data_IF_123043446184
#
_entry.id   IF_123043446184
#
_cell.length_a   1.000
_cell.length_b   1.000
_cell.length_c   1.000
_cell.angle_alpha   90.00
_cell.angle_beta   90.00
_cell.angle_gamma   90.00
#
_symmetry.space_group_name_H-M   'P 1'
#
loop_
_entity.id
_entity.type
_entity.pdbx_description
1 polymer ?
#
# COMPACT_ATOMS: atom_id res chain seq x y z
N UNK A 1 1.27 8.09 10.29
CA UNK A 1 0.84 9.05 9.47
C UNK A 1 2.58 8.26 8.96
N UNK A 2 2.60 8.07 7.53
CA UNK A 2 3.66 7.66 6.21
C UNK A 2 4.40 8.82 5.77
N UNK A 3 5.08 8.24 5.26
CA UNK A 3 5.80 8.82 3.95
C UNK A 3 6.64 10.07 4.20
N UNK A 4 7.07 11.20 3.58
CA UNK A 4 8.05 12.54 3.52
C UNK A 4 7.94 13.26 4.68
N UNK A 5 6.35 13.46 5.08
CA UNK A 5 5.87 14.23 6.22
C UNK A 5 6.08 13.27 7.42
N UNK A 6 6.29 12.30 7.38
CA UNK A 6 6.37 11.55 8.78
C UNK A 6 8.00 11.71 8.95
N UNK A 7 8.68 10.98 7.94
CA UNK A 7 10.22 10.83 8.02
C UNK A 7 11.00 12.62 8.55
N UNK A 8 10.12 13.64 8.10
CA UNK A 8 10.52 15.23 9.19
C UNK A 8 10.03 14.88 9.66
N UNK A 9 8.55 14.79 10.63
CA UNK A 9 8.42 14.62 11.87
C UNK A 9 9.35 13.81 12.92
N UNK A 10 9.42 13.01 12.73
CA UNK A 10 10.93 12.23 13.83
C UNK A 10 11.88 12.91 13.62
N UNK A 11 12.46 13.33 12.07
CA UNK A 11 13.72 14.12 12.47
C UNK A 11 13.69 15.81 12.65
N UNK A 12 12.61 16.29 12.77
CA UNK A 12 12.41 17.53 13.62
C UNK A 12 12.17 17.28 15.40
N UNK A 13 11.82 16.19 15.38
CA UNK A 13 11.95 15.97 17.41
C UNK A 13 13.01 15.61 18.01
N UNK A 14 14.14 15.16 16.77
CA UNK A 14 15.96 15.06 17.15
C UNK A 14 16.11 16.63 17.36
N UNK A 15 15.43 17.68 17.19
CA UNK A 15 16.38 19.03 16.73
C UNK A 15 17.15 19.28 18.38
N UNK A 16 18.44 19.12 18.29
CA UNK A 16 18.95 19.72 19.68
C UNK A 16 19.80 18.22 20.38
N UNK A 17 19.14 17.24 20.05
CA UNK A 17 19.59 15.25 20.23
C UNK A 17 21.10 15.87 20.15
N UNK A 18 22.31 15.42 21.46
CA UNK A 18 23.14 15.64 21.04
C UNK A 18 24.23 14.75 21.92
N UNK A 19 25.47 14.77 21.60
CA UNK A 19 26.20 13.69 22.12
C UNK A 19 26.21 12.39 21.72
N UNK A 20 27.16 11.42 22.27
CA UNK A 20 27.00 9.95 21.86
C UNK A 20 27.51 9.40 23.32
N UNK A 21 27.24 7.93 23.72
CA UNK A 21 26.01 7.55 23.41
C UNK A 21 24.52 7.56 23.57
N UNK A 22 23.87 8.08 22.10
CA UNK A 22 22.19 9.06 22.43
C UNK A 22 21.04 8.04 21.98
N UNK A 23 20.17 8.11 21.85
CA UNK A 23 19.06 7.27 21.36
C UNK A 23 19.15 6.98 20.20
N UNK A 24 19.70 7.65 19.07
CA UNK A 24 19.63 6.80 17.70
C UNK A 24 20.80 5.94 17.71
N UNK A 25 22.05 6.27 18.14
CA UNK A 25 23.23 5.56 18.44
C UNK A 25 22.49 4.27 19.44
N UNK A 26 22.23 4.25 20.52
CA UNK A 26 21.94 3.16 20.90
C UNK A 26 20.76 2.26 20.28
N UNK A 27 19.84 3.17 19.68
CA UNK A 27 18.81 2.26 19.06
C UNK A 27 19.45 1.67 17.61
N UNK A 28 20.24 1.92 16.85
CA UNK A 28 20.90 1.38 15.94
C UNK A 28 22.07 0.12 15.91
N UNK A 29 23.05 0.45 17.79
CA UNK A 29 23.99 -0.73 17.84
C UNK A 29 23.07 -1.76 18.60
N UNK A 30 21.95 -1.62 19.42
CA UNK A 30 21.29 -2.91 19.78
C UNK A 30 20.89 -3.85 18.41
N UNK A 31 21.17 -3.28 16.77
CA UNK A 31 20.28 -3.95 15.88
C UNK A 31 21.66 -4.44 15.38
N UNK A 32 22.44 -3.23 15.15
CA UNK A 32 24.02 -3.70 14.24
C UNK A 32 25.46 -3.69 14.46
N UNK A 33 25.13 -3.83 15.84
CA UNK A 33 26.89 -3.81 16.74
C UNK A 33 27.30 -3.38 17.98
N UNK A 34 28.08 -2.82 18.75
CA UNK A 34 28.02 -1.80 19.59
C UNK A 34 28.60 -0.98 19.64
N UNK A 35 29.88 -1.23 18.39
CA UNK A 35 30.75 -0.34 17.71
C UNK A 35 30.22 0.93 17.54
N UNK A 36 28.82 1.04 17.12
CA UNK A 36 27.85 2.19 16.29
C UNK A 36 27.31 2.83 17.38
N UNK A 37 27.06 2.60 18.79
CA UNK A 37 27.10 3.64 19.92
C UNK A 37 27.93 4.75 19.99
N UNK A 38 29.05 5.09 19.65
CA UNK A 38 30.24 5.76 19.89
C UNK A 38 30.53 6.31 18.10
N UNK A 39 30.16 5.52 17.01
CA UNK A 39 30.38 5.90 15.84
C UNK A 39 30.16 7.06 15.47
N UNK A 40 30.53 7.81 14.19
CA UNK A 40 30.01 8.77 13.60
C UNK A 40 28.30 8.49 13.19
N UNK A 41 26.93 8.89 13.54
CA UNK A 41 25.96 8.69 13.45
C UNK A 41 24.68 9.57 12.36
N UNK A 42 25.53 10.36 11.28
CA UNK A 42 24.56 10.93 10.26
C UNK A 42 23.70 10.46 9.93
N UNK A 43 24.47 9.08 9.25
CA UNK A 43 23.19 8.18 8.43
C UNK A 43 22.60 6.86 9.50
N UNK A 44 23.27 6.79 10.40
CA UNK A 44 22.37 6.39 11.69
C UNK A 44 21.00 6.75 11.57
N UNK A 45 20.96 8.19 11.97
CA UNK A 45 19.99 9.30 12.08
C UNK A 45 18.89 9.04 11.14
N UNK A 46 19.50 8.73 9.78
CA UNK A 46 18.67 8.41 8.46
C UNK A 46 17.80 7.26 8.72
N UNK A 47 18.68 6.03 9.18
CA UNK A 47 17.88 4.96 9.48
C UNK A 47 17.02 5.06 10.52
N UNK A 48 17.08 5.77 12.04
CA UNK A 48 16.24 5.64 12.82
C UNK A 48 15.17 6.48 12.03
N UNK A 49 15.63 8.01 11.43
CA UNK A 49 13.96 8.13 11.42
C UNK A 49 13.33 7.29 10.49
N UNK A 50 13.74 6.61 9.02
CA UNK A 50 12.90 5.58 8.15
C UNK A 50 12.04 4.53 9.06
N UNK A 51 12.68 3.97 10.02
CA UNK A 51 12.26 3.05 10.82
C UNK A 51 10.63 3.68 11.73
N UNK A 52 10.90 4.65 12.07
CA UNK A 52 10.18 5.33 13.52
C UNK A 52 9.21 6.33 12.56
N UNK A 53 9.58 6.66 11.94
CA UNK A 53 8.48 6.95 10.78
C UNK A 53 7.29 5.95 9.73
N UNK A 54 8.27 4.77 9.26
CA UNK A 54 7.65 3.74 9.12
C UNK A 54 8.15 3.54 7.39
N UNK A 55 8.88 4.44 7.20
CA UNK A 55 9.45 4.68 5.57
C UNK A 55 10.68 4.29 5.09
N UNK A 56 11.20 2.66 5.97
CA UNK A 56 12.18 1.96 6.01
C UNK A 56 12.62 1.09 4.84
N UNK A 57 11.24 0.94 4.32
CA UNK A 57 11.56 0.19 3.04
C UNK A 57 12.06 1.15 1.50
N UNK A 58 10.97 2.55 1.83
CA UNK A 58 11.32 3.18 0.52
C UNK A 58 12.82 4.50 0.82
N UNK A 59 13.03 4.41 2.44
CA UNK A 59 14.65 4.78 2.17
C UNK A 59 15.91 4.12 2.39
N UNK A 60 15.85 2.61 2.85
CA UNK A 60 16.41 2.00 3.04
C UNK A 60 16.45 0.32 1.99
N UNK A 61 16.11 0.90 0.76
CA UNK A 61 16.13 -0.23 -0.16
C UNK A 61 17.02 -1.58 0.23
N UNK A 62 17.96 -1.89 0.72
CA UNK A 62 19.13 -2.41 0.68
C UNK A 62 19.64 -2.62 2.32
N UNK A 63 18.63 -2.39 3.16
CA UNK A 63 18.92 -1.99 4.73
C UNK A 63 19.33 -1.15 5.75
N UNK A 64 19.55 -1.40 6.66
CA UNK A 64 19.95 -0.40 7.87
C UNK A 64 21.51 0.64 7.22
N UNK A 65 20.95 1.65 7.23
CA UNK A 65 22.66 2.49 6.58
C UNK A 65 23.57 3.28 7.73
N UNK A 66 24.89 3.20 7.92
CA UNK A 66 25.49 3.97 9.06
C UNK A 66 26.91 4.72 7.97
N UNK A 67 26.56 4.19 6.53
CA UNK A 67 27.68 4.64 5.84
C UNK A 67 27.31 4.89 4.73
N UNK A 68 27.43 6.55 4.09
CA UNK A 68 27.05 7.49 3.70
C UNK A 68 26.90 6.79 2.15
N UNK A 69 27.95 6.79 1.48
CA UNK A 69 28.57 6.13 0.61
C UNK A 69 27.76 5.29 -0.42
N UNK A 70 27.54 3.98 0.49
CA UNK A 70 26.40 2.85 -0.09
C UNK A 70 25.29 3.07 0.31
N UNK A 71 24.63 4.40 0.93
CA UNK A 71 23.25 4.97 1.07
C UNK A 71 23.13 5.76 0.06
N UNK A 72 24.10 6.58 -0.43
CA UNK A 72 23.94 7.35 -2.29
C UNK A 72 23.70 5.81 -3.07
N UNK A 73 24.56 5.58 -3.24
CA UNK A 73 24.61 4.31 -4.49
C UNK A 73 23.17 3.49 -4.26
N UNK A 74 22.47 3.35 -3.46
CA UNK A 74 21.09 2.70 -3.35
C UNK A 74 20.34 3.79 -4.10
N UNK A 75 20.55 4.94 -3.85
CA UNK A 75 19.75 6.07 -4.76
C UNK A 75 20.25 5.85 -6.31
N UNK A 76 21.17 5.54 -6.56
CA UNK A 76 22.02 5.37 -7.86
C UNK A 76 21.79 4.22 -8.86
N UNK A 77 21.60 2.84 -7.98
CA UNK A 77 20.93 2.01 -8.47
C UNK A 77 19.44 1.63 -8.29
N UNK A 78 18.51 2.52 -7.83
CA UNK A 78 17.21 2.83 -8.37
C UNK A 78 16.86 3.66 -9.09
N UNK A 79 18.28 4.68 -9.95
CA UNK A 79 18.24 5.30 -10.97
C UNK A 79 17.21 6.37 -10.54
N UNK A 80 17.88 7.16 -9.19
CA UNK A 80 16.76 7.87 -8.38
C UNK A 80 18.16 8.84 -8.13
N UNK A 81 19.41 8.89 -8.41
CA UNK A 81 20.08 10.28 -8.02
C UNK A 81 20.29 10.80 -8.57
N UNK A 82 20.16 12.53 -8.10
CA UNK A 82 20.66 13.41 -9.01
C UNK A 82 22.22 14.24 -8.48
N UNK A 83 22.68 14.73 -9.29
CA UNK A 83 23.84 15.19 -8.86
C UNK A 83 23.57 16.36 -8.08
N UNK A 84 24.69 16.88 -7.14
CA UNK A 84 24.15 18.15 -6.22
C UNK A 84 24.64 19.84 -6.93
N UNK A 85 24.29 19.66 -8.04
CA UNK A 85 23.99 21.16 -9.38
C UNK A 85 22.84 22.34 -8.32
N UNK A 86 22.79 23.04 -8.86
CA UNK A 86 22.49 24.29 -8.13
C UNK A 86 20.45 24.07 -9.20
N UNK A 87 20.83 23.54 -10.73
CA UNK A 87 19.92 23.05 -11.48
C UNK A 87 19.33 22.10 -10.51
N UNK A 88 19.88 20.66 -10.24
CA UNK A 88 19.41 19.94 -9.70
C UNK A 88 18.48 19.83 -8.66
N UNK A 89 19.21 20.60 -7.65
CA UNK A 89 18.59 21.14 -6.26
C UNK A 89 17.08 21.93 -6.84
N UNK A 90 17.17 22.53 -7.14
CA UNK A 90 16.48 23.72 -7.62
C UNK A 90 15.12 22.53 -8.45
N UNK A 91 15.40 21.94 -9.55
CA UNK A 91 14.50 21.18 -9.36
C UNK A 91 13.99 19.90 -9.52
N UNK A 92 14.48 19.22 -8.34
CA UNK A 92 13.95 17.56 -8.20
C UNK A 92 14.20 17.15 -6.67
N UNK A 93 15.13 18.26 -5.59
CA UNK A 93 14.69 18.00 -4.58
C UNK A 93 13.84 19.07 -3.72
N UNK A 94 13.38 18.05 -3.04
CA UNK A 94 11.63 18.01 -2.31
C UNK A 94 11.65 17.77 -1.14
N UNK A 95 10.99 18.10 0.02
CA UNK A 95 10.64 17.82 1.11
C UNK A 95 11.13 16.02 1.39
N UNK A 96 11.62 15.44 2.33
CA UNK A 96 12.19 14.15 1.95
C UNK A 96 13.22 14.34 1.45
N UNK A 97 13.86 14.25 0.56
CA UNK A 97 14.98 13.96 -0.26
C UNK A 97 16.26 13.44 1.08
N UNK A 98 16.62 12.42 1.00
CA UNK A 98 18.02 11.81 1.20
C UNK A 98 19.10 12.44 0.76
N UNK A 99 19.79 14.01 1.28
CA UNK A 99 20.99 14.56 0.66
C UNK A 99 22.33 14.05 0.79
N UNK A 100 23.25 14.24 0.11
CA UNK A 100 24.78 13.91 0.81
C UNK A 100 25.83 14.75 0.34
N UNK A 101 26.41 15.19 1.36
CA UNK A 101 27.49 16.33 1.44
C UNK A 101 29.04 15.61 0.75
N UNK A 102 30.05 16.46 0.12
CA UNK A 102 30.85 16.21 -0.41
C UNK A 102 32.16 17.30 0.20
N UNK A 103 32.55 17.59 1.57
CA UNK A 103 32.62 18.91 1.74
C UNK A 103 34.67 19.77 1.12
N UNK A 104 35.07 18.53 0.19
CA UNK A 104 35.95 18.93 -0.86
C UNK A 104 35.41 19.21 -2.23
N UNK A 105 33.95 19.29 -2.39
CA UNK A 105 33.57 19.80 -3.16
C UNK A 105 33.49 19.06 -4.58
N UNK A 106 34.36 17.53 -4.25
CA UNK A 106 34.48 16.76 -5.70
C UNK A 106 33.23 16.67 -6.75
N UNK A 107 31.66 16.75 -6.01
CA UNK A 107 30.68 15.88 -6.32
C UNK A 107 31.00 14.38 -6.79
N UNK A 108 32.02 13.76 -6.06
CA UNK A 108 32.06 12.14 -6.25
C UNK A 108 31.35 11.79 -5.10
N UNK A 109 30.14 10.73 -5.60
CA UNK A 109 29.95 9.66 -4.15
C UNK A 109 31.06 8.98 -3.29
N UNK A 110 31.93 8.28 -3.97
CA UNK A 110 33.33 8.03 -3.10
C UNK A 110 33.83 9.04 -1.86
N UNK A 111 33.88 10.45 -2.36
CA UNK A 111 33.92 11.12 -1.11
C UNK A 111 32.96 11.99 -0.35
N UNK A 112 31.84 11.31 -0.15
CA UNK A 112 30.49 11.60 0.54
C UNK A 112 31.06 11.44 2.31
N UNK A 113 31.03 13.05 2.92
CA UNK A 113 31.61 13.09 4.17
C UNK A 113 30.30 13.07 4.95
N UNK A 114 29.32 13.14 4.41
CA UNK A 114 27.55 13.70 5.16
C UNK A 114 26.64 13.13 4.40
N UNK A 115 25.59 13.49 5.09
CA UNK A 115 24.09 12.93 5.04
C UNK A 115 23.01 13.87 6.06
N UNK A 116 22.37 14.04 5.10
CA UNK A 116 21.24 14.89 5.86
C UNK A 116 19.56 14.50 5.30
N UNK A 117 18.54 15.39 5.50
CA UNK A 117 17.35 14.99 5.41
C UNK A 117 16.67 16.37 5.00
N UNK A 118 16.62 16.73 3.59
CA UNK A 118 15.66 17.93 2.83
C UNK A 118 14.69 18.39 3.86
N UNK A 119 14.65 19.53 4.27
CA UNK A 119 13.35 19.96 4.95
C UNK A 119 12.80 20.79 4.04
N UNK A 120 13.37 22.13 3.46
CA UNK A 120 12.26 22.96 2.78
C UNK A 120 14.26 23.20 1.28
N UNK A 121 13.45 22.97 0.73
CA UNK A 121 13.63 23.51 -1.13
C UNK A 121 13.74 24.86 -0.97
N UNK A 122 14.73 26.10 -1.11
CA UNK A 122 14.93 27.58 -1.21
C UNK A 122 14.91 27.81 -2.66
N UNK A 123 14.78 26.99 -3.77
CA UNK A 123 14.25 27.61 -4.92
C UNK A 123 15.42 28.40 -5.82
N UNK A 124 16.52 28.82 -4.79
CA UNK A 124 17.94 29.34 -5.53
C UNK A 124 18.67 28.55 -5.74
N UNK A 125 18.78 27.14 -5.64
CA UNK A 125 19.80 25.81 -5.45
C UNK A 125 20.59 25.79 -4.13
N UNK A 126 20.03 26.29 -2.89
CA UNK A 126 20.04 25.99 -2.27
C UNK A 126 18.99 24.65 -1.18
N UNK A 127 18.98 24.15 -0.38
CA UNK A 127 18.39 23.59 1.15
C UNK A 127 18.47 23.66 2.09
N UNK A 128 17.42 23.85 2.93
CA UNK A 128 17.51 23.69 4.37
C UNK A 128 17.35 22.29 4.54
N UNK A 129 18.24 21.96 5.54
CA UNK A 129 18.26 20.78 5.66
C UNK A 129 18.38 20.37 7.63
N UNK A 130 17.30 18.85 7.94
CA UNK A 130 17.94 18.34 9.33
C UNK A 130 19.30 17.69 9.14
N UNK A 131 19.84 17.56 10.19
CA UNK A 131 21.47 17.09 9.78
C UNK A 131 21.58 16.21 11.38
N UNK A 132 21.94 14.79 11.34
CA UNK A 132 22.24 14.43 12.52
C UNK A 132 23.84 14.36 12.53
N UNK A 133 24.47 14.32 13.83
CA UNK A 133 26.00 14.58 14.30
C UNK A 133 26.80 15.67 13.35
N UNK A 134 26.00 16.77 13.33
CA UNK A 134 26.46 18.50 12.93
C UNK A 134 27.09 19.06 14.35
N UNK A 135 28.95 18.86 14.14
CA UNK A 135 28.96 19.12 15.64
C UNK A 135 28.24 18.38 16.78
N UNK A 136 28.17 17.21 16.46
CA UNK A 136 28.03 16.01 17.55
C UNK A 136 26.31 16.10 17.89
N UNK A 137 25.41 16.76 17.13
CA UNK A 137 24.48 17.26 17.27
C UNK A 137 23.53 17.42 16.17
N UNK A 138 21.79 17.19 16.71
CA UNK A 138 20.96 17.28 15.19
C UNK A 138 20.51 18.62 15.33
N UNK A 139 20.88 19.97 13.92
CA UNK A 139 21.22 20.83 13.91
C UNK A 139 20.33 20.84 12.44
N UNK A 140 19.55 21.98 12.20
CA UNK A 140 19.38 22.47 11.06
C UNK A 140 20.45 23.40 10.19
N UNK A 141 20.48 22.79 9.10
CA UNK A 141 21.84 24.25 8.30
C UNK A 141 20.81 24.20 6.93
N UNK A 142 21.68 25.63 6.35
CA UNK A 142 21.15 25.63 4.51
C UNK A 142 22.19 25.20 4.06
N UNK A 143 22.18 24.76 3.30
CA UNK A 143 23.87 23.72 2.46
C UNK A 143 22.91 24.52 0.78
N UNK A 144 24.25 24.97 0.49
CA UNK A 144 24.23 25.12 -1.16
C UNK A 144 25.01 24.39 -2.25
N UNK A 145 25.09 24.60 -3.73
CA UNK A 145 25.52 23.23 -4.30
C UNK A 145 26.85 22.82 -4.22
N UNK A 146 27.88 24.06 -3.83
CA UNK A 146 29.33 23.88 -3.55
C UNK A 146 29.38 23.35 -2.76
N UNK A 147 28.93 22.30 -1.62
CA UNK A 147 29.00 20.99 -0.89
C UNK A 147 27.99 19.79 -0.93
N UNK A 148 27.22 19.72 -1.99
CA UNK A 148 25.99 18.77 -2.36
C UNK A 148 27.10 17.89 -3.12
N UNK A 149 27.09 16.72 -3.02
CA UNK A 149 27.59 15.52 -4.03
C UNK A 149 26.29 14.79 -4.43
N UNK A 150 25.23 15.11 -3.52
CA UNK A 150 24.24 15.03 -4.65
C UNK A 150 23.03 14.24 -3.87
N UNK A 151 21.60 13.71 -4.50
CA UNK A 151 20.73 13.70 -3.64
C UNK A 151 19.64 12.70 -4.27
N UNK A 152 19.15 11.57 -3.16
CA UNK A 152 18.04 11.21 -3.65
C UNK A 152 16.12 11.38 -3.48
N UNK A 153 15.38 10.95 -4.05
CA UNK A 153 13.98 10.98 -3.03
C UNK A 153 13.16 9.47 -3.37
N UNK A 154 13.11 8.98 -1.49
CA UNK A 154 12.73 7.89 -1.75
C UNK A 154 11.40 7.58 -2.22
N UNK A 155 10.62 6.74 -2.56
CA UNK A 155 9.49 6.55 -3.28
C UNK A 155 8.53 6.26 -2.16
N UNK A 156 8.47 7.62 -1.15
CA UNK A 156 7.54 7.78 -0.07
C UNK A 156 5.53 6.89 -0.23
N UNK A 157 5.17 6.65 -1.24
CA UNK A 157 4.35 6.60 -1.86
C UNK A 157 4.13 4.87 -2.29
N UNK A 158 5.50 4.27 -1.89
CA UNK A 158 5.28 2.36 -2.19
C UNK A 158 4.58 1.37 -0.90
N UNK A 159 4.03 2.02 -0.46
CA UNK A 159 2.98 1.75 0.74
C UNK A 159 1.41 1.70 0.19
N UNK A 160 1.34 3.10 -0.42
CA UNK A 160 0.13 3.84 -0.83
C UNK A 160 -0.40 3.17 -2.53
N UNK A 161 1.04 2.27 -2.60
CA UNK A 161 1.08 1.71 -4.35
C UNK A 161 0.47 0.07 -4.28
N UNK A 162 -0.74 0.05 -3.31
CA UNK A 162 -1.26 -1.10 -3.58
C UNK A 162 -2.20 -0.56 -4.94
N UNK A 163 -2.01 -0.76 -5.94
CA UNK A 163 -3.17 -0.05 -7.10
C UNK A 163 -4.30 -0.56 -7.38
N UNK A 164 -5.43 0.17 -7.88
CA UNK A 164 -6.53 -0.28 -8.06
C UNK A 164 -6.52 -2.05 -8.68
N UNK A 165 -5.92 -1.64 -9.65
CA UNK A 165 -5.62 -3.05 -10.48
C UNK A 165 -4.35 -4.10 -9.92
N UNK A 166 -3.84 -4.07 -8.47
CA UNK A 166 -3.46 -4.86 -7.71
C UNK A 166 -3.94 -5.49 -6.79
N UNK A 167 -4.84 -4.59 -6.43
CA UNK A 167 -6.08 -5.30 -5.17
C UNK A 167 -7.15 -6.26 -6.17
N UNK A 168 -7.47 -5.65 -7.69
CA UNK A 168 -8.47 -6.33 -8.66
C UNK A 168 -8.02 -7.45 -8.77
N UNK A 169 -6.32 -7.42 -9.30
CA UNK A 169 -5.91 -8.81 -9.07
C UNK A 169 -5.65 -9.66 -8.38
N UNK A 170 -5.47 -9.44 -6.82
CA UNK A 170 -5.14 -9.85 -5.45
C UNK A 170 -6.61 -10.70 -5.99
N UNK A 171 -8.05 -10.14 -5.65
CA UNK A 171 -9.06 -10.08 -4.89
C UNK A 171 -9.57 -11.35 -6.10
N UNK A 172 -10.02 -10.81 -7.34
CA UNK A 172 -10.58 -11.27 -8.26
C UNK A 172 -10.05 -12.45 -9.24
N UNK A 173 -8.54 -12.20 -9.28
CA UNK A 173 -7.78 -13.41 -10.53
C UNK A 173 -7.24 -14.24 -9.92
N UNK A 174 -6.44 -13.94 -8.23
CA UNK A 174 -5.36 -14.43 -7.93
C UNK A 174 -6.03 -15.44 -6.27
N UNK A 175 -7.05 -15.08 -6.07
CA UNK A 175 -7.77 -15.55 -4.88
C UNK A 175 -8.60 -16.32 -4.96
N UNK A 176 -8.50 -17.31 -4.51
CA UNK A 176 -8.90 -18.80 -3.99
C UNK A 176 -9.59 -19.50 -2.99
N UNK A 177 -11.12 -19.18 -3.20
CA UNK A 177 -12.15 -19.53 -2.21
C UNK A 177 -12.49 -20.69 -2.13
N UNK A 178 -12.05 -22.28 -1.48
CA UNK A 178 -13.15 -22.56 -0.73
C UNK A 178 -14.71 -22.74 -1.31
N UNK A 179 -14.98 -23.90 -2.13
CA UNK A 179 -16.21 -23.94 -2.03
C UNK A 179 -17.30 -24.87 -2.26
N UNK A 180 -17.70 -25.14 -0.94
CA UNK A 180 -18.54 -26.26 -0.83
C UNK A 180 -19.80 -27.52 -1.77
N UNK A 181 -19.96 -26.48 -2.79
CA UNK A 181 -20.61 -26.69 -4.08
C UNK A 181 -20.01 -26.52 -5.64
N UNK A 182 -18.68 -26.55 -5.51
CA UNK A 182 -17.52 -26.97 -6.54
C UNK A 182 -17.61 -28.22 -7.37
N UNK A 183 -16.94 -28.73 -8.27
CA UNK A 183 -16.81 -29.85 -8.54
C UNK A 183 -16.19 -31.06 -7.90
N UNK A 184 -16.21 -32.00 -7.73
CA UNK A 184 -14.89 -33.11 -7.51
C UNK A 184 -13.83 -32.93 -8.14
N UNK A 185 -13.48 -31.91 -9.62
CA UNK A 185 -11.92 -31.61 -9.91
C UNK A 185 -11.95 -30.05 -9.53
N UNK A 186 -12.63 -29.04 -9.30
CA UNK A 186 -12.42 -27.84 -8.98
C UNK A 186 -13.10 -27.49 -7.68
N UNK A 187 -13.03 -27.62 -6.28
CA UNK A 187 -12.75 -27.45 -4.86
C UNK A 187 -12.98 -25.69 -5.30
N UNK A 188 -12.25 -25.23 -5.26
CA UNK A 188 -11.73 -23.80 -5.40
C UNK A 188 -11.79 -22.73 -6.41
N UNK A 189 -12.91 -21.99 -6.01
CA UNK A 189 -13.44 -20.97 -7.78
C UNK A 189 -12.72 -19.83 -6.85
N UNK A 190 -12.48 -19.26 -8.06
CA UNK A 190 -12.34 -17.36 -8.06
C UNK A 190 -13.24 -16.71 -7.66
N UNK A 191 -13.50 -15.84 -6.50
CA UNK A 191 -14.49 -14.86 -6.78
C UNK A 191 -15.19 -14.32 -8.03
N UNK A 192 -14.36 -14.14 -8.87
CA UNK A 192 -15.17 -14.08 -10.65
C UNK A 192 -16.43 -15.16 -10.69
N UNK A 193 -15.88 -16.54 -10.69
CA UNK A 193 -16.10 -17.25 -10.99
C UNK A 193 -17.23 -18.00 -10.23
N UNK A 194 -17.57 -17.61 -9.06
CA UNK A 194 -18.32 -17.25 -8.11
C UNK A 194 -20.01 -16.65 -8.52
N UNK A 195 -19.25 -15.31 -9.07
CA UNK A 195 -20.42 -14.58 -9.20
C UNK A 195 -21.40 -14.89 -10.59
N UNK A 196 -20.75 -15.07 -11.68
CA UNK A 196 -20.73 -15.13 -13.01
C UNK A 196 -21.75 -16.79 -12.75
N UNK A 197 -21.42 -17.52 -11.89
CA UNK A 197 -21.84 -18.90 -11.84
C UNK A 197 -23.60 -18.80 -11.20
N UNK A 198 -23.45 -17.91 -10.08
CA UNK A 198 -24.67 -17.49 -9.59
C UNK A 198 -25.42 -16.78 -10.31
N UNK A 199 -25.43 -16.22 -11.54
CA UNK A 199 -25.93 -15.53 -12.60
C UNK A 199 -26.26 -16.03 -13.72
N UNK A 200 -25.48 -17.69 -13.84
CA UNK A 200 -26.18 -18.86 -15.01
C UNK A 200 -27.26 -19.33 -13.63
N UNK A 201 -27.01 -19.61 -12.51
CA UNK A 201 -27.99 -20.19 -11.58
C UNK A 201 -29.54 -19.32 -11.62
N UNK A 202 -29.34 -18.49 -11.20
CA UNK A 202 -30.44 -17.51 -11.57
C UNK A 202 -31.30 -16.96 -12.84
N UNK A 203 -30.61 -17.39 -13.78
CA UNK A 203 -30.89 -17.35 -14.81
C UNK A 203 -31.88 -18.81 -15.61
N UNK A 204 -31.48 -19.89 -14.77
CA UNK A 204 -32.13 -21.31 -15.09
C UNK A 204 -33.19 -21.27 -14.06
N UNK A 205 -32.94 -20.47 -12.88
CA UNK A 205 -33.90 -20.25 -11.59
C UNK A 205 -35.37 -19.80 -12.47
N UNK A 206 -35.13 -18.81 -13.47
CA UNK A 206 -36.44 -17.90 -13.86
C UNK A 206 -36.06 -18.68 -14.94
N UNK A 207 -35.91 -19.40 -15.76
CA UNK A 207 -36.60 -20.37 -17.13
C UNK A 207 -37.43 -21.32 -16.31
N UNK A 208 -37.24 -21.88 -14.96
CA UNK A 208 -37.74 -22.83 -14.72
C UNK A 208 -39.00 -21.89 -14.03
N UNK A 209 -39.00 -20.88 -13.33
CA UNK A 209 -40.26 -20.47 -13.13
C UNK A 209 -40.99 -19.95 -13.70
N UNK A 210 -40.78 -19.65 -15.17
CA UNK A 210 -41.49 -19.40 -16.36
C UNK A 210 -42.18 -20.49 -17.26
N UNK A 211 -41.63 -21.73 -16.95
CA UNK A 211 -41.94 -22.94 -17.81
C UNK A 211 -43.13 -23.70 -16.60
N UNK A 212 -42.80 -23.20 -15.27
CA UNK A 212 -43.53 -24.27 -13.99
C UNK A 212 -45.10 -22.81 -14.63
N UNK A 213 -44.94 -21.71 -14.78
CA UNK A 213 -46.11 -21.02 -14.94
C UNK A 213 -47.01 -21.06 -15.85
N UNK A 214 -46.45 -21.53 -17.27
CA UNK A 214 -46.72 -21.78 -18.29
C UNK A 214 -47.52 -23.91 -18.16
N UNK A 215 -47.19 -24.17 -17.35
CA UNK A 215 -47.85 -25.71 -16.46
C UNK A 215 -49.14 -25.60 -15.86
N UNK A 216 -48.97 -24.81 -15.17
CA UNK A 216 -50.01 -24.28 -14.44
C UNK A 216 -51.44 -23.76 -15.20
N UNK A 217 -50.88 -22.86 -16.12
CA UNK A 217 -51.96 -22.38 -16.96
C UNK A 217 -52.49 -23.64 -17.92
N UNK A 218 -51.94 -23.98 -18.43
CA UNK A 218 -52.05 -25.27 -19.13
C UNK A 218 -53.30 -26.09 -18.61
N UNK A 219 -52.74 -26.70 -17.28
CA UNK A 219 -53.89 -27.28 -15.76
C UNK A 219 -54.80 -26.33 -15.80
N UNK A 220 -54.85 -25.04 -15.69
CA UNK A 220 -56.03 -24.60 -15.53
C UNK A 220 -56.77 -24.58 -16.39
N UNK A 221 -56.25 -24.20 -17.65
CA UNK A 221 -57.52 -24.24 -19.17
C UNK A 221 -57.32 -25.36 -19.79
N UNK A 222 -57.09 -26.50 -19.02
CA UNK A 222 -57.75 -28.56 -18.86
C UNK A 222 -58.84 -28.46 -18.07
N UNK A 223 -58.10 -27.97 -17.18
CA UNK A 223 -59.62 -27.96 -15.65
C UNK A 223 -61.09 -27.29 -16.19
N UNK A 224 -60.93 -26.33 -16.85
CA UNK A 224 -61.97 -25.41 -17.46
C UNK A 224 -62.78 -26.63 -18.73
N UNK A 225 -62.13 -26.86 -19.01
CA UNK A 225 -62.93 -27.69 -20.49
C UNK A 225 -63.34 -28.80 -19.76
N UNK A 226 -63.11 -29.32 -18.51
CA UNK A 226 -64.16 -30.72 -17.87
C UNK A 226 -64.93 -30.62 -16.94
N UNK A 227 -65.33 -29.54 -16.58
CA UNK A 227 -66.84 -29.08 -15.74
C UNK A 227 -66.84 -27.55 -15.79
N UNK A 228 -68.32 -27.28 -16.53
CA UNK A 228 -68.95 -25.82 -16.90
C UNK A 228 -69.23 -25.13 -15.34
N UNK A 229 -68.25 -24.90 -14.67
CA UNK A 229 -68.14 -24.06 -13.53
C UNK A 229 -66.78 -23.41 -13.28
N UNK A 230 -65.62 -23.66 -13.87
CA UNK A 230 -64.65 -23.19 -13.24
C UNK A 230 -64.50 -21.90 -13.79
N UNK A 231 -63.77 -20.86 -12.84
CA UNK A 231 -63.62 -19.58 -13.62
C UNK A 231 -61.96 -19.70 -13.48
N UNK A 232 -61.22 -19.99 -14.69
CA UNK A 232 -59.55 -20.10 -15.00
C UNK A 232 -59.13 -18.17 -14.52
N UNK A 233 -59.59 -17.48 -14.78
CA UNK A 233 -58.93 -16.30 -14.37
C UNK A 233 -58.84 -15.82 -12.77
N UNK A 234 -60.06 -16.14 -12.26
CA UNK A 234 -60.10 -16.61 -10.85
C UNK A 234 -58.88 -17.41 -9.47
N UNK A 235 -58.80 -18.60 -10.44
CA UNK A 235 -57.92 -19.82 -10.26
C UNK A 235 -56.39 -19.06 -10.34
N UNK A 236 -56.29 -18.50 -11.44
CA UNK A 236 -54.90 -17.99 -11.92
C UNK A 236 -54.74 -17.01 -11.12
N UNK A 237 -55.62 -16.22 -10.60
CA UNK A 237 -55.18 -14.91 -9.51
C UNK A 237 -54.70 -15.72 -8.46
N UNK A 238 -56.17 -16.57 -7.87
CA UNK A 238 -55.33 -17.39 -6.16
C UNK A 238 -54.14 -18.22 -6.54
N UNK A 239 -53.23 -18.77 -7.40
CA UNK A 239 -52.24 -18.82 -7.50
C UNK A 239 -51.24 -18.12 -7.83
N UNK A 240 -51.42 -17.03 -8.38
CA UNK A 240 -50.30 -15.55 -8.81
C UNK A 240 -50.05 -14.77 -7.03
N UNK A 241 -51.62 -14.97 -6.62
CA UNK A 241 -51.77 -14.62 -4.90
C UNK A 241 -50.74 -15.21 -4.14
N UNK A 242 -51.19 -16.54 -4.04
CA UNK A 242 -50.24 -17.21 -2.98
C UNK A 242 -48.71 -17.68 -3.52
N UNK A 243 -48.11 -17.63 -4.77
CA UNK A 243 -46.75 -17.84 -5.42
C UNK A 243 -46.26 -15.73 -4.42
N UNK A 244 -47.32 -14.61 -4.24
CA UNK A 244 -46.35 -13.93 -3.95
C UNK A 244 -46.27 -13.77 -2.81
N UNK A 245 -47.08 -14.99 -1.91
CA UNK A 245 -47.26 -15.10 -0.74
C UNK A 245 -46.05 -15.97 0.11
N UNK A 246 -45.71 -16.75 -0.55
CA UNK A 246 -44.28 -17.72 -0.64
C UNK A 246 -43.42 -16.70 -0.33
N UNK A 247 -43.33 -16.20 1.17
CA UNK A 247 -42.14 -15.54 1.38
C UNK A 247 -40.61 -16.56 1.96
N UNK A 248 -39.40 -16.58 0.98
CA UNK A 248 -38.77 -17.31 0.87
C UNK A 248 -37.74 -16.66 2.26
N UNK A 249 -38.50 -17.90 3.16
CA UNK A 249 -37.59 -18.08 4.31
C UNK A 249 -36.09 -18.61 3.81
N UNK A 250 -34.83 -18.12 3.53
CA UNK A 250 -33.65 -18.34 3.75
C UNK A 250 -33.52 -19.17 5.30
N UNK A 251 -33.43 -20.17 4.96
CA UNK A 251 -32.94 -21.01 6.64
C UNK A 251 -31.56 -20.81 6.15
N UNK A 252 -30.93 -19.72 6.66
CA UNK A 252 -29.01 -19.94 7.01
C UNK A 252 -28.97 -20.49 7.91
N UNK A 253 -28.95 -21.87 7.90
CA UNK A 253 -28.66 -22.74 9.38
C UNK A 253 -27.28 -22.05 9.71
N UNK A 254 -26.85 -21.32 10.30
CA UNK A 254 -25.59 -20.90 11.08
C UNK A 254 -25.15 -22.75 12.27
N UNK A 255 -24.43 -22.88 11.43
CA UNK A 255 -23.64 -24.00 12.56
C UNK A 255 -21.84 -24.15 11.45
N UNK A 256 -21.11 -23.64 12.43
CA UNK A 256 -19.48 -23.97 12.02
C UNK A 256 -19.57 -25.39 12.09
N UNK A 257 -19.04 -26.46 10.85
CA UNK A 257 -18.57 -27.65 11.87
C UNK A 257 -17.05 -27.30 12.07
N UNK A 258 -17.07 -28.30 13.25
CA UNK A 258 -15.57 -28.09 14.37
C UNK A 258 -14.54 -28.68 13.24
#
# INVERSE_FOLDING_TARGET
>A
MSGAKAMLAEARQDLGLSGRPNRVTRWYAKRNGSEFLEAPWCDQSITYWAHESGNAEAVLPAGDRAYTVWHAQDGQRLGRWHAGTAANVRAHAVPGSVIFFDWGGTNETGAIDHVGLVEVNLQDGRVQTIEANTGDAVKRRIRGPEVIAGFWTPDYNKEDNVTGDTIYKATWETDAMPVPYGSETNKEWKPRSVLVDHGVQLRKILTAIEAQGATIKALADALAQQDQAVDVDALIGRIREEIERVTVRLDVTDTPQP
#
